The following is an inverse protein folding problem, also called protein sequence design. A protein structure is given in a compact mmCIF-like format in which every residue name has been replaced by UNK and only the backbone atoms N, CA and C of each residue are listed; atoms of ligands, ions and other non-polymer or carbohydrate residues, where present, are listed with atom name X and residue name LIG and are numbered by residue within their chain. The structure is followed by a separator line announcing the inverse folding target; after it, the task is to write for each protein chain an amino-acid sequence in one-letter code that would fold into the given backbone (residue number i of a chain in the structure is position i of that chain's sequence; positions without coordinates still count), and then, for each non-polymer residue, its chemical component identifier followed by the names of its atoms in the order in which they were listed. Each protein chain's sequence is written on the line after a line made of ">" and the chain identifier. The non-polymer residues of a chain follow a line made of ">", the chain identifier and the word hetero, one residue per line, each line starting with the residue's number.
data_IF_707643521986
#
_entry.id   IF_707643521986
#
_cell.length_a   1.000
_cell.length_b   1.000
_cell.length_c   1.000
_cell.angle_alpha   90.00
_cell.angle_beta   90.00
_cell.angle_gamma   90.00
#
_symmetry.space_group_name_H-M   'P 1'
#
loop_
_entity.id
_entity.type
_entity.pdbx_description
1 polymer ?
#
# COMPACT_ATOMS: atom_id res chain seq x y z
N UNK A 1 15.02 20.04 11.37
CA UNK A 1 14.15 19.23 12.26
C UNK A 1 14.88 17.97 11.48
N UNK A 2 15.30 16.77 12.20
CA UNK A 2 15.52 15.39 11.72
C UNK A 2 13.98 14.81 11.23
N UNK A 3 14.02 14.08 9.96
CA UNK A 3 13.40 13.63 9.63
C UNK A 3 12.95 12.55 10.38
N UNK A 4 12.26 12.15 11.28
CA UNK A 4 11.75 11.00 11.67
C UNK A 4 11.09 10.40 10.95
N UNK A 5 11.22 8.68 10.69
CA UNK A 5 10.34 7.89 10.25
C UNK A 5 9.43 7.30 11.42
N UNK A 6 8.13 7.61 11.05
CA UNK A 6 6.78 7.04 11.86
C UNK A 6 5.95 5.34 11.23
N UNK A 7 6.17 4.16 11.93
CA UNK A 7 5.21 3.98 11.52
C UNK A 7 4.96 2.70 12.52
N UNK A 8 3.69 2.68 13.02
CA UNK A 8 3.44 2.06 14.22
C UNK A 8 1.64 2.41 14.10
N UNK A 9 1.10 1.18 14.88
CA UNK A 9 -0.47 0.86 15.18
C UNK A 9 -0.68 1.96 16.62
N UNK A 10 -1.41 2.87 16.33
CA UNK A 10 -2.49 3.56 17.76
C UNK A 10 -3.75 3.61 17.84
N UNK A 11 -3.61 2.96 19.29
CA UNK A 11 -4.89 2.38 19.70
C UNK A 11 -6.17 3.48 19.79
N UNK A 12 -7.01 3.52 19.08
CA UNK A 12 -8.57 4.17 19.64
C UNK A 12 -9.05 3.84 20.86
N UNK A 13 -9.17 4.48 22.21
CA UNK A 13 -9.71 4.08 23.13
C UNK A 13 -11.73 4.18 23.08
N UNK A 14 -11.90 5.07 22.09
CA UNK A 14 -13.17 5.64 22.54
C UNK A 14 -13.99 4.79 21.25
N UNK A 15 -13.37 4.17 19.88
CA UNK A 15 -14.29 3.28 18.77
C UNK A 15 -13.69 2.10 19.63
N UNK A 16 -12.33 1.73 19.86
CA UNK A 16 -12.00 0.36 20.56
C UNK A 16 -11.48 -0.42 18.75
N UNK A 17 -10.59 0.86 18.31
CA UNK A 17 -9.77 0.38 17.10
C UNK A 17 -8.45 0.85 17.04
N UNK A 18 -7.87 -0.09 15.78
CA UNK A 18 -6.43 0.05 15.48
C UNK A 18 -6.53 1.12 14.66
N UNK A 19 -5.65 2.16 14.61
CA UNK A 19 -5.11 3.25 13.23
C UNK A 19 -3.72 2.93 13.31
N UNK A 20 -3.57 2.48 11.74
CA UNK A 20 -2.65 2.60 11.43
C UNK A 20 -2.08 4.02 10.88
N UNK A 21 -0.39 4.09 11.14
CA UNK A 21 -0.12 5.52 11.41
C UNK A 21 1.71 4.99 10.31
N UNK A 22 1.63 5.75 9.01
CA UNK A 22 3.05 5.63 8.43
C UNK A 22 3.14 7.07 7.38
N UNK A 23 4.31 7.80 8.22
CA UNK A 23 4.63 8.68 7.29
C UNK A 23 5.45 8.35 6.02
N UNK A 24 5.85 7.37 5.42
CA UNK A 24 6.65 7.33 4.26
C UNK A 24 5.44 7.65 3.38
N UNK A 25 3.83 7.53 3.62
CA UNK A 25 2.85 8.11 2.09
C UNK A 25 3.44 9.16 2.12
N UNK A 26 3.69 10.42 2.71
CA UNK A 26 3.66 11.62 1.89
C UNK A 26 5.04 11.38 1.31
N UNK A 27 6.09 10.75 1.07
CA UNK A 27 6.45 10.42 -0.32
C UNK A 27 5.68 9.95 -1.45
N UNK A 28 4.83 9.98 -1.45
CA UNK A 28 4.02 9.28 -2.42
C UNK A 28 3.43 10.45 -3.18
N UNK A 29 4.24 10.28 -4.58
CA UNK A 29 3.36 10.84 -5.88
C UNK A 29 2.10 11.35 -5.75
N UNK A 30 1.81 12.63 -6.29
CA UNK A 30 0.10 13.09 -6.15
C UNK A 30 0.06 12.82 -7.76
N UNK A 31 -0.14 11.94 -8.54
CA UNK A 31 -1.13 11.66 -9.75
C UNK A 31 0.17 12.22 -10.31
N UNK A 32 1.48 11.44 -11.16
CA UNK A 32 2.12 11.63 -12.14
C UNK A 32 1.37 11.59 -13.45
N UNK A 33 1.54 12.69 -13.61
CA UNK A 33 0.24 12.97 -15.08
C UNK A 33 1.24 12.36 -16.54
N UNK A 34 1.98 11.55 -16.09
CA UNK A 34 3.27 11.14 -17.90
C UNK A 34 3.41 9.39 -17.30
N UNK A 35 3.13 8.62 -16.57
CA UNK A 35 3.43 7.70 -15.63
C UNK A 35 2.32 7.21 -14.98
N UNK A 36 2.28 5.85 -15.50
CA UNK A 36 1.72 4.88 -14.53
C UNK A 36 2.36 3.96 -13.90
N UNK A 37 2.49 3.68 -12.52
CA UNK A 37 3.44 2.63 -11.86
C UNK A 37 2.97 1.56 -12.05
N UNK A 38 1.58 0.88 -12.37
CA UNK A 38 1.08 -0.37 -12.78
C UNK A 38 0.99 -0.59 -14.24
N UNK A 39 1.00 -0.30 -15.72
CA UNK A 39 1.68 -0.61 -16.64
C UNK A 39 2.67 -1.39 -17.11
N UNK A 40 2.40 -2.43 -17.77
CA UNK A 40 3.71 -3.30 -18.04
C UNK A 40 4.53 -2.61 -18.64
N UNK A 41 5.99 -2.80 -17.70
CA UNK A 41 6.99 -2.06 -18.66
C UNK A 41 7.44 -1.31 -17.66
N UNK A 42 6.73 -0.52 -16.50
CA UNK A 42 7.12 0.05 -14.98
C UNK A 42 8.11 -0.54 -14.64
N UNK A 43 8.82 -0.05 -14.25
CA UNK A 43 10.38 -0.26 -13.17
C UNK A 43 10.18 -1.57 -12.35
N UNK A 44 8.74 -1.68 -11.61
CA UNK A 44 8.66 -2.77 -10.77
C UNK A 44 7.46 -3.85 -11.01
N UNK A 45 7.02 -3.74 -12.49
CA UNK A 45 6.08 -4.20 -13.49
C UNK A 45 6.55 -5.34 -14.29
N UNK A 46 7.68 -5.20 -14.76
CA UNK A 46 8.03 -6.11 -16.29
C UNK A 46 6.73 -6.28 -17.07
N UNK A 47 6.95 -7.34 -17.81
CA UNK A 47 5.84 -7.64 -18.98
C UNK A 47 6.02 -8.95 -18.96
N UNK A 48 4.51 -9.08 -19.95
CA UNK A 48 4.06 -10.52 -19.73
C UNK A 48 3.23 -11.19 -18.62
N UNK A 49 2.51 -10.68 -17.90
CA UNK A 49 1.58 -10.89 -16.83
C UNK A 49 -0.14 -10.56 -17.13
N UNK A 50 -0.64 -11.51 -16.45
CA UNK A 50 -2.38 -11.43 -16.99
C UNK A 50 -2.36 -10.60 -15.81
N UNK A 51 -2.33 -11.27 -14.33
CA UNK A 51 -2.66 -9.79 -13.12
C UNK A 51 -0.75 -10.51 -12.27
N UNK A 52 -0.96 -8.96 -11.40
CA UNK A 52 0.72 -9.04 -10.95
C UNK A 52 0.37 -8.29 -9.32
N UNK A 53 1.23 -9.28 -8.11
CA UNK A 53 1.28 -8.75 -7.18
C UNK A 53 2.25 -7.93 -6.85
N UNK A 54 2.59 -6.66 -6.28
CA UNK A 54 3.58 -6.13 -6.04
C UNK A 54 3.63 -5.76 -4.29
N UNK A 55 4.74 -5.58 -3.79
CA UNK A 55 5.01 -4.92 -2.71
C UNK A 55 4.38 -3.31 -2.64
N UNK A 56 3.73 -3.14 -1.99
CA UNK A 56 3.75 -1.40 -2.00
C UNK A 56 4.74 -0.26 -1.73
N UNK A 57 4.90 0.27 -2.35
CA UNK A 57 6.43 0.98 -2.09
C UNK A 57 5.53 2.08 -0.84
N UNK A 58 4.63 2.61 -0.58
CA UNK A 58 4.56 3.29 0.93
C UNK A 58 3.69 2.89 1.52
N UNK A 59 4.15 2.11 2.17
CA UNK A 59 3.52 0.62 2.71
C UNK A 59 3.01 1.42 4.70
N UNK A 60 1.82 0.85 4.59
CA UNK A 60 1.47 0.86 6.54
C UNK A 60 1.81 0.25 7.01
N UNK A 61 2.21 -1.37 6.83
CA UNK A 61 2.86 -2.20 7.57
C UNK A 61 4.37 -2.51 7.29
N UNK A 62 4.81 -2.86 8.06
CA UNK A 62 6.31 -4.10 7.50
C UNK A 62 6.51 -4.84 8.30
N UNK A 63 7.84 -5.66 7.83
CA UNK A 63 7.65 -7.41 8.09
C UNK A 63 8.73 -7.07 9.46
N UNK A 64 9.56 -5.39 9.15
CA UNK A 64 10.82 -5.23 10.59
C UNK A 64 10.10 -3.72 10.51
N UNK A 65 9.24 -4.14 11.40
CA UNK A 65 8.62 -2.50 12.22
C UNK A 65 9.92 -2.02 12.87
N UNK A 66 9.58 -0.26 12.83
CA UNK A 66 9.99 0.03 13.98
C UNK A 66 9.53 0.08 15.09
N UNK A 67 9.90 0.43 16.11
CA UNK A 67 9.82 0.34 17.62
C UNK A 67 8.46 1.29 18.03
N UNK A 68 7.58 1.37 18.37
CA UNK A 68 6.72 2.62 18.38
C UNK A 68 6.77 3.64 19.22
N UNK A 69 5.96 4.88 19.19
CA UNK A 69 6.25 5.74 20.11
C UNK A 69 5.82 5.44 21.14
N UNK A 70 6.37 6.08 22.27
CA UNK A 70 5.53 6.20 24.11
C UNK A 70 4.75 7.00 24.11
N UNK A 71 3.55 7.03 24.37
CA UNK A 71 2.32 7.89 24.76
C UNK A 71 1.43 7.48 26.04
N UNK A 72 1.15 8.72 26.74
CA UNK A 72 0.35 8.89 27.73
C UNK A 72 -0.97 8.33 27.87
N UNK A 73 -1.50 8.80 26.90
CA UNK A 73 -3.01 8.33 26.88
C UNK A 73 -3.82 7.46 25.88
N UNK A 74 -2.80 6.70 25.22
CA UNK A 74 -3.02 5.53 24.07
C UNK A 74 -1.94 5.08 24.09
N UNK A 75 -2.26 3.36 23.59
CA UNK A 75 -1.71 2.41 23.92
C UNK A 75 -1.05 2.71 22.01
N UNK A 76 0.03 1.96 22.03
CA UNK A 76 0.77 1.64 20.73
C UNK A 76 1.52 0.28 20.54
N UNK A 77 1.38 -0.38 19.31
CA UNK A 77 1.94 -1.48 18.92
C UNK A 77 2.60 -1.71 17.21
N UNK A 78 3.61 -2.52 17.40
CA UNK A 78 4.65 -2.61 16.11
C UNK A 78 3.60 -2.91 14.88
N UNK A 79 3.78 -2.27 13.90
CA UNK A 79 3.02 -2.42 12.54
C UNK A 79 3.64 -3.65 11.83
N UNK A 80 4.10 -4.51 12.17
CA UNK A 80 3.97 -5.51 11.89
C UNK A 80 3.20 -6.20 10.62
N UNK A 81 3.61 -6.57 9.65
CA UNK A 81 2.79 -7.11 8.34
C UNK A 81 3.84 -6.35 6.68
N UNK A 82 2.42 -7.19 6.04
CA UNK A 82 3.27 -6.80 4.47
C UNK A 82 1.50 -5.81 3.95
N UNK A 83 2.05 -5.00 2.82
CA UNK A 83 1.05 -4.61 2.18
C UNK A 83 1.34 -4.72 0.78
N UNK A 84 0.59 -4.81 -0.18
CA UNK A 84 0.52 -5.63 -1.34
C UNK A 84 -0.33 -4.86 -2.29
N UNK A 85 -0.02 -4.61 -3.71
CA UNK A 85 -1.45 -4.10 -5.00
C UNK A 85 -1.23 -5.03 -5.50
N UNK A 86 -2.89 -5.32 -5.70
CA UNK A 86 -2.83 -6.10 -6.97
C UNK A 86 -3.17 -5.58 -8.19
N UNK A 87 -2.86 -6.12 -9.26
CA UNK A 87 -2.85 -4.81 -10.42
C UNK A 87 -3.37 -6.35 -11.38
N UNK A 88 -4.97 -6.11 -11.45
CA UNK A 88 -6.00 -6.57 -12.18
C UNK A 88 -5.79 -7.16 -13.44
N UNK A 89 -5.45 -6.07 -14.27
CA UNK A 89 -4.84 -6.61 -15.79
C UNK A 89 -4.02 -5.37 -16.02
N UNK A 90 -3.41 -6.26 -17.15
CA UNK A 90 -2.13 -5.05 -17.82
C UNK A 90 -2.69 -3.95 -18.58
N UNK A 91 -4.25 -4.06 -18.95
CA UNK A 91 -5.25 -2.66 -19.64
C UNK A 91 -4.99 -1.89 -18.72
N UNK A 92 -4.87 -0.77 -19.62
CA UNK A 92 -4.49 0.93 -18.59
C UNK A 92 -6.25 1.53 -19.04
N UNK A 93 -6.50 1.03 -19.98
CA UNK A 93 -7.52 2.22 -19.91
C UNK A 93 -9.33 1.53 -20.19
N UNK A 94 -9.34 0.25 -18.92
CA UNK A 94 -10.35 -0.03 -18.18
C UNK A 94 -10.97 0.82 -17.28
N UNK A 95 -12.62 0.66 -17.30
CA UNK A 95 -12.83 2.12 -15.71
C UNK A 95 -13.09 1.25 -14.83
N UNK A 96 -13.48 -0.37 -15.03
CA UNK A 96 -13.88 -0.93 -13.33
C UNK A 96 -13.28 -2.09 -13.33
N UNK A 97 -13.38 -3.09 -12.59
CA UNK A 97 -13.05 -4.66 -12.53
C UNK A 97 -14.49 -4.94 -13.56
N UNK A 98 -16.02 -4.37 -13.48
CA UNK A 98 -16.61 -4.82 -14.13
C UNK A 98 -16.68 -5.50 -15.47
N UNK A 99 -16.08 -4.36 -15.93
CA UNK A 99 -15.46 -4.50 -17.45
C UNK A 99 -14.26 -5.45 -17.66
N UNK A 100 -13.70 -6.29 -17.06
CA UNK A 100 -13.25 -7.50 -17.18
C UNK A 100 -14.14 -8.81 -18.09
N UNK A 101 -13.18 -9.44 -18.44
CA UNK A 101 -14.21 -10.65 -18.68
C UNK A 101 -13.86 -11.94 -17.25
N UNK A 102 -15.00 -12.40 -17.14
CA UNK A 102 -15.13 -13.35 -16.08
C UNK A 102 -13.68 -14.14 -15.89
N UNK A 103 -13.27 -14.49 -17.49
CA UNK A 103 -11.77 -15.34 -17.33
C UNK A 103 -11.05 -14.44 -16.57
N UNK A 104 -10.47 -13.50 -17.21
CA UNK A 104 -9.80 -12.59 -16.57
C UNK A 104 -10.02 -11.78 -14.70
N UNK A 105 -11.33 -12.11 -14.60
CA UNK A 105 -11.81 -11.80 -13.21
C UNK A 105 -11.27 -12.98 -12.19
N UNK A 106 -11.34 -14.12 -12.65
CA UNK A 106 -10.71 -15.33 -12.13
C UNK A 106 -9.46 -15.99 -11.90
N UNK A 107 -8.68 -15.01 -12.78
CA UNK A 107 -7.24 -14.99 -12.12
C UNK A 107 -6.95 -14.23 -11.19
N UNK A 108 -7.45 -13.09 -10.59
CA UNK A 108 -7.21 -12.19 -9.85
C UNK A 108 -7.42 -12.41 -8.76
#
# INVERSE_FOLDING_TARGET
>A
MEYRKVQELRWDPTLGEWIMVSNIRDLRPWQPENFCPFCPGAPETGFGWDTLILKNRYPMLSEEPIPPGKYVFYSTAPSYGKCYVVIETPKHDVDDISDLDYTEIYRV
#
